data_IF_138144499219
#
_entry.id   IF_138144499219
#
_cell.length_a   1.000
_cell.length_b   1.000
_cell.length_c   1.000
_cell.angle_alpha   90.00
_cell.angle_beta   90.00
_cell.angle_gamma   90.00
#
_symmetry.space_group_name_H-M   'P 1'
#
loop_
_entity.id
_entity.type
_entity.pdbx_description
1 polymer ?
#
# COMPACT_ATOMS: atom_id res chain seq x y z
N UNK A 1 5.91 -3.27 15.89
CA UNK A 1 5.34 -2.19 14.46
C UNK A 1 5.57 -2.98 13.32
N UNK A 2 4.13 -2.33 13.00
CA UNK A 2 4.04 -3.44 11.69
C UNK A 2 5.58 -2.64 10.45
N UNK A 3 5.95 -3.04 9.64
CA UNK A 3 6.61 -2.61 8.80
C UNK A 3 5.91 -1.61 7.80
N UNK A 4 6.72 -0.56 7.13
CA UNK A 4 6.33 0.30 6.54
C UNK A 4 5.71 -0.13 5.15
N UNK A 5 6.85 -1.04 4.25
CA UNK A 5 6.04 -1.56 3.31
C UNK A 5 4.72 -2.57 3.66
N UNK A 6 4.63 -3.16 4.92
CA UNK A 6 3.32 -3.91 5.06
C UNK A 6 2.15 -3.52 5.33
N UNK A 7 2.33 -1.47 6.40
CA UNK A 7 1.10 -1.19 6.29
C UNK A 7 0.37 -0.58 5.17
N UNK A 8 1.58 -0.16 4.15
CA UNK A 8 0.88 0.48 2.99
C UNK A 8 -0.15 -0.63 2.26
N UNK A 9 1.04 -2.03 2.10
CA UNK A 9 -0.18 -2.90 1.35
C UNK A 9 -1.39 -3.47 2.00
N UNK A 10 -1.13 -3.42 3.62
CA UNK A 10 -2.76 -3.42 4.04
C UNK A 10 -3.90 -2.22 3.88
N UNK A 11 -3.42 -0.66 3.34
CA UNK A 11 -3.71 0.26 3.08
C UNK A 11 -4.56 0.21 2.03
N UNK A 12 -3.41 -0.19 0.90
CA UNK A 12 -4.32 -0.81 -0.52
C UNK A 12 -5.35 -1.61 -0.43
N UNK A 13 -5.58 -2.86 0.36
CA UNK A 13 -6.38 -3.70 0.45
C UNK A 13 -7.46 -3.53 1.11
N UNK A 14 -7.47 -2.49 2.08
CA UNK A 14 -8.69 -1.97 2.48
C UNK A 14 -9.03 -0.78 1.87
N UNK A 15 -8.23 -0.14 0.54
CA UNK A 15 -9.08 0.51 -0.11
C UNK A 15 -9.81 0.08 -1.10
N UNK A 16 -9.11 -1.42 -1.59
CA UNK A 16 -9.58 -2.13 -2.83
C UNK A 16 -10.64 -3.04 -2.08
N UNK A 17 -10.89 -2.85 -0.79
CA UNK A 17 -11.85 -3.28 -0.26
C UNK A 17 -13.30 -2.06 0.37
N UNK A 18 -13.43 -0.73 -0.44
CA UNK A 18 -14.06 -0.08 0.01
C UNK A 18 -13.96 0.65 0.32
N UNK A 19 -12.83 0.97 1.54
CA UNK A 19 -12.87 1.96 2.43
C UNK A 19 -12.49 3.58 1.64
N UNK A 20 -13.13 4.67 2.01
CA UNK A 20 -12.69 5.72 1.54
C UNK A 20 -11.28 6.35 2.34
N UNK A 21 -10.61 7.25 1.35
CA UNK A 21 -8.99 7.97 1.51
C UNK A 21 -9.38 8.71 2.70
N UNK A 22 -10.69 9.10 3.05
CA UNK A 22 -10.92 9.84 4.37
C UNK A 22 -10.93 8.99 5.80
N UNK A 23 -11.09 7.46 5.63
CA UNK A 23 -11.42 6.56 6.25
C UNK A 23 -10.18 5.72 6.60
N UNK A 24 -9.04 5.82 5.60
CA UNK A 24 -8.02 5.47 5.76
C UNK A 24 -7.04 6.51 6.55
N UNK A 25 -7.29 7.66 5.95
CA UNK A 25 -6.68 9.03 7.01
C UNK A 25 -6.66 9.06 8.20
N UNK A 26 -7.75 8.68 8.84
CA UNK A 26 -8.11 8.50 10.10
C UNK A 26 -7.49 7.40 11.08
N UNK A 27 -7.91 6.01 10.32
CA UNK A 27 -7.40 4.58 10.76
C UNK A 27 -5.82 4.97 10.27
N UNK A 28 -4.73 5.35 9.64
CA UNK A 28 -3.50 4.91 9.59
C UNK A 28 -3.01 6.73 10.28
N UNK A 29 -3.56 7.75 10.25
CA UNK A 29 -2.91 8.77 11.06
C UNK A 29 -2.13 9.73 10.14
N UNK A 30 -2.83 9.65 8.43
CA UNK A 30 -1.97 10.08 7.89
C UNK A 30 -3.01 11.27 6.95
N UNK A 31 -1.77 12.21 5.93
CA UNK A 31 -2.88 13.57 5.50
C UNK A 31 -3.28 12.31 4.07
N UNK A 32 -4.55 12.75 3.50
CA UNK A 32 -5.07 12.36 2.13
C UNK A 32 -4.25 12.49 1.20
N UNK A 33 -3.45 13.71 1.21
CA UNK A 33 -2.66 12.95 0.40
C UNK A 33 -1.51 12.33 0.23
N UNK A 34 -1.46 11.95 1.36
CA UNK A 34 -0.18 10.75 1.53
C UNK A 34 -0.40 9.33 1.38
N UNK A 35 -1.74 9.69 1.93
CA UNK A 35 -2.55 8.26 1.61
C UNK A 35 -2.75 7.80 0.10
N UNK A 36 -2.96 8.63 -0.75
CA UNK A 36 -3.17 8.85 -1.99
C UNK A 36 -1.76 8.63 -3.02
N UNK A 37 -0.83 8.96 -1.91
CA UNK A 37 0.42 8.32 -2.67
C UNK A 37 1.68 7.13 -2.71
N UNK A 38 1.00 6.80 -0.97
CA UNK A 38 0.85 5.62 -1.33
C UNK A 38 -0.11 4.79 -1.84
N UNK A 39 -1.23 4.59 -1.85
CA UNK A 39 -1.79 3.44 -2.74
C UNK A 39 -1.36 3.82 -4.41
N UNK A 40 -0.88 4.90 -4.79
CA UNK A 40 -0.91 5.22 -5.83
C UNK A 40 1.03 4.00 -6.09
N UNK A 41 1.51 4.06 -5.22
CA UNK A 41 2.76 3.54 -4.83
C UNK A 41 2.68 2.49 -5.26
N UNK A 42 1.77 1.89 -4.53
CA UNK A 42 1.57 -0.02 -4.18
C UNK A 42 1.00 -0.42 -5.10
N UNK A 43 -0.27 0.52 -6.09
CA UNK A 43 -0.59 -0.24 -7.53
C UNK A 43 0.47 0.01 -8.40
N UNK A 44 1.19 0.97 -8.47
CA UNK A 44 2.00 1.09 -9.39
C UNK A 44 2.90 -0.20 -9.27
N UNK A 45 3.68 -0.46 -8.21
CA UNK A 45 4.39 -1.55 -8.04
C UNK A 45 3.70 -3.05 -7.98
N UNK A 46 2.39 -3.12 -8.03
CA UNK A 46 1.43 -4.24 -8.66
C UNK A 46 1.59 -4.36 -9.65
N UNK A 47 1.22 -3.23 -10.47
CA UNK A 47 2.09 -3.40 -12.09
C UNK A 47 3.09 -3.37 -13.01
N UNK A 48 4.52 -3.71 -12.15
CA UNK A 48 5.59 -3.53 -12.90
C UNK A 48 6.42 -4.46 -12.33
N UNK A 49 6.33 -5.26 -11.70
CA UNK A 49 7.31 -6.12 -10.85
C UNK A 49 7.43 -7.36 -10.87
N UNK A 50 8.55 -8.51 -11.02
CA UNK A 50 8.93 -9.44 -12.23
C UNK A 50 9.03 -10.78 -11.16
N UNK A 51 9.77 -11.24 -10.44
CA UNK A 51 10.24 -12.64 -10.36
C UNK A 51 10.80 -13.49 -9.06
N UNK A 52 10.63 -14.90 -8.20
CA UNK A 52 10.27 -15.20 -7.51
C UNK A 52 8.42 -15.25 -7.09
N UNK A 53 8.01 -14.53 -5.73
CA UNK A 53 6.88 -14.27 -5.32
C UNK A 53 6.06 -12.96 -5.61
N UNK A 54 6.01 -12.14 -5.60
CA UNK A 54 5.26 -10.66 -5.53
C UNK A 54 6.10 -9.48 -6.37
N UNK A 55 7.42 -9.65 -6.76
CA UNK A 55 8.18 -10.78 -6.95
C UNK A 55 9.13 -11.43 -6.25
N UNK A 56 9.02 -12.09 -5.15
CA UNK A 56 9.49 -12.34 -3.65
C UNK A 56 10.46 -11.67 -2.38
N UNK A 57 10.89 -10.51 -2.98
CA UNK A 57 11.74 -9.53 -2.48
C UNK A 57 13.46 -9.85 -3.18
N UNK A 58 12.85 -10.50 -3.94
CA UNK A 58 14.26 -10.29 -4.76
C UNK A 58 15.39 -10.73 -4.43
N UNK A 59 15.89 -11.90 -3.71
CA UNK A 59 17.03 -12.59 -3.02
C UNK A 59 18.16 -11.92 -2.99
N UNK A 60 18.43 -11.13 -1.81
CA UNK A 60 19.87 -11.16 -1.28
C UNK A 60 19.57 -10.43 0.02
#
# INVERSE_FOLDING_TARGET
>A
MANKAERNREMLAAYEAGRTIEQLSKDYGLSVASIGSVLTGERHRREVSPDPFYRALRQS
#
